data_IF_556230691643
#
_entry.id   IF_556230691643
#
_cell.length_a   1.000
_cell.length_b   1.000
_cell.length_c   1.000
_cell.angle_alpha   90.00
_cell.angle_beta   90.00
_cell.angle_gamma   90.00
#
_symmetry.space_group_name_H-M   'P 1'
#
loop_
_entity.id
_entity.type
_entity.pdbx_description
1 polymer ?
#
# COMPACT_ATOMS: atom_id res chain seq x y z
N UNK A 1 18.01 7.50 1.13
CA UNK A 1 16.72 7.43 1.80
C UNK A 1 16.78 7.42 3.17
N UNK A 2 16.63 7.84 4.00
CA UNK A 2 16.56 7.72 5.80
C UNK A 2 15.29 7.35 5.99
N UNK A 3 14.81 6.28 7.06
CA UNK A 3 13.47 6.57 7.88
C UNK A 3 13.50 7.87 8.59
N UNK A 4 12.70 8.73 8.58
CA UNK A 4 12.85 9.52 10.08
C UNK A 4 11.53 8.26 11.09
N UNK A 5 12.79 7.86 12.18
CA UNK A 5 12.12 7.05 13.07
C UNK A 5 10.96 7.72 14.67
N UNK A 6 11.25 9.12 14.55
CA UNK A 6 10.29 9.49 15.65
C UNK A 6 8.96 9.28 14.74
N UNK A 7 8.38 9.50 13.54
CA UNK A 7 7.05 9.15 13.33
C UNK A 7 6.22 7.95 13.90
N UNK A 8 7.69 6.94 14.27
CA UNK A 8 7.49 5.69 14.51
C UNK A 8 7.11 5.29 15.89
N UNK A 9 7.55 6.35 16.82
CA UNK A 9 7.83 5.96 18.29
C UNK A 9 6.14 5.90 18.77
N UNK A 10 6.20 4.28 19.54
CA UNK A 10 5.02 4.76 20.29
C UNK A 10 3.79 3.79 19.51
N UNK A 11 4.24 3.57 18.06
CA UNK A 11 3.33 2.48 17.16
C UNK A 11 3.53 1.11 17.60
N UNK A 12 2.28 0.46 17.52
CA UNK A 12 2.43 -1.07 17.82
C UNK A 12 2.54 -1.58 16.13
N UNK A 13 2.02 -0.70 15.49
CA UNK A 13 1.82 -1.39 14.14
C UNK A 13 2.36 -0.04 13.27
N UNK A 14 2.62 -0.58 11.47
CA UNK A 14 2.73 0.75 10.75
C UNK A 14 2.28 -0.60 9.37
N UNK A 15 1.04 0.28 8.30
CA UNK A 15 0.81 -0.28 7.17
C UNK A 15 1.62 0.43 6.19
N UNK A 16 2.10 0.04 5.16
CA UNK A 16 2.90 0.42 3.88
C UNK A 16 2.37 0.38 2.31
N UNK A 17 1.72 1.43 2.30
CA UNK A 17 1.12 1.95 0.82
C UNK A 17 2.05 0.88 -0.17
N UNK A 18 1.91 -0.24 -0.65
CA UNK A 18 2.69 -1.22 -1.73
C UNK A 18 2.18 -0.78 -3.12
N UNK A 19 2.64 -0.22 -3.80
CA UNK A 19 2.43 -0.61 -4.59
C UNK A 19 3.19 -1.30 -6.00
N UNK A 20 4.53 -1.91 -5.57
CA UNK A 20 5.42 -2.55 -6.35
C UNK A 20 6.49 -1.93 -7.32
N UNK A 21 6.14 -0.76 -7.01
CA UNK A 21 7.00 0.34 -7.59
C UNK A 21 8.62 0.48 -6.75
N UNK A 22 9.52 0.96 -6.95
CA UNK A 22 10.70 1.13 -6.47
C UNK A 22 10.68 2.03 -4.84
N UNK A 23 9.96 3.15 -5.05
CA UNK A 23 10.41 3.67 -3.96
C UNK A 23 9.39 2.77 -2.56
N UNK A 24 8.11 2.73 -2.79
CA UNK A 24 7.40 2.00 -2.00
C UNK A 24 8.30 0.45 -1.96
N UNK A 25 8.65 0.21 -2.34
CA UNK A 25 9.43 -1.53 -1.81
C UNK A 25 10.83 -1.07 -1.13
N UNK A 26 11.16 -0.10 -1.41
CA UNK A 26 12.18 0.71 -0.76
C UNK A 26 12.14 1.06 0.63
N UNK A 27 10.87 1.75 1.20
CA UNK A 27 9.94 2.07 1.92
C UNK A 27 9.75 0.85 2.82
N UNK A 28 9.21 -0.61 2.29
CA UNK A 28 8.86 -1.82 2.64
C UNK A 28 10.19 -2.52 3.54
N UNK A 29 11.26 -2.26 2.84
CA UNK A 29 12.68 -2.54 3.18
C UNK A 29 13.43 -2.59 4.47
N UNK A 30 13.13 -1.22 4.12
CA UNK A 30 13.87 0.09 5.29
C UNK A 30 13.17 -0.08 6.45
N UNK A 31 11.47 -0.30 6.80
CA UNK A 31 11.23 -0.44 7.96
C UNK A 31 11.09 -1.37 8.40
N UNK A 32 11.09 -2.96 7.57
CA UNK A 32 11.90 -4.39 8.08
C UNK A 32 13.19 -4.60 8.54
N UNK A 33 14.15 -3.56 8.01
CA UNK A 33 15.45 -3.40 8.71
C UNK A 33 15.51 -2.61 10.02
N UNK A 34 15.17 -1.74 10.07
CA UNK A 34 14.52 -0.53 10.77
C UNK A 34 14.91 -1.24 12.50
N UNK A 35 15.95 -0.88 12.76
CA UNK A 35 16.60 -2.09 14.46
C UNK A 35 15.35 -1.47 16.11
N UNK A 36 15.30 -0.21 15.58
CA UNK A 36 14.61 0.69 16.67
C UNK A 36 12.80 0.27 16.02
N UNK A 37 11.93 0.35 15.39
CA UNK A 37 10.83 0.08 15.50
C UNK A 37 10.93 -1.31 15.73
N UNK A 38 9.62 -1.78 16.84
CA UNK A 38 9.74 -3.04 17.29
C UNK A 38 7.96 -3.44 17.20
N UNK A 39 7.36 -3.06 16.30
CA UNK A 39 5.76 -2.81 16.35
C UNK A 39 6.21 -3.57 14.99
N UNK A 40 4.83 -4.10 14.33
CA UNK A 40 4.42 -5.02 13.47
C UNK A 40 4.95 -4.08 11.71
N UNK A 41 5.09 -4.02 10.84
CA UNK A 41 5.09 -4.10 9.32
C UNK A 41 4.28 -4.68 8.92
N UNK A 42 3.50 -4.01 8.18
CA UNK A 42 2.24 -4.51 7.25
C UNK A 42 2.03 -3.72 5.63
N UNK A 43 1.64 -4.35 5.07
CA UNK A 43 1.25 -3.68 3.69
C UNK A 43 0.05 -3.54 3.03
N UNK A 44 -0.76 -2.29 2.44
CA UNK A 44 -1.72 -2.42 1.98
C UNK A 44 -1.79 -2.41 0.14
N UNK A 45 -1.39 -3.31 -1.13
CA UNK A 45 -1.75 -3.05 -1.89
C UNK A 45 -3.13 -2.38 -2.38
N UNK A 46 -2.97 -1.88 -3.56
CA UNK A 46 -4.66 -1.06 -4.22
C UNK A 46 -4.23 -0.69 -5.68
N UNK A 47 -4.81 -2.18 -6.62
CA UNK A 47 -4.96 -2.18 -7.32
C UNK A 47 -5.69 -1.44 -8.15
N UNK A 48 -5.83 -0.49 -9.03
CA UNK A 48 -6.47 0.50 -9.57
C UNK A 48 -7.28 0.63 -11.10
N UNK A 49 -6.89 -0.59 -11.77
CA UNK A 49 -7.19 -1.49 -13.18
C UNK A 49 -6.61 -0.07 -13.97
N UNK A 50 -5.83 0.55 -13.64
CA UNK A 50 -5.44 1.66 -14.71
C UNK A 50 -4.60 1.01 -16.01
N UNK A 51 -3.62 0.09 -16.19
CA UNK A 51 -2.37 -0.22 -16.42
C UNK A 51 -2.77 -2.08 -17.30
N UNK A 52 -3.58 -1.98 -17.22
CA UNK A 52 -4.14 -3.40 -17.12
C UNK A 52 -3.03 -4.53 -17.00
N UNK A 53 -2.75 -5.49 -17.89
CA UNK A 53 -2.18 -6.79 -17.43
C UNK A 53 -0.87 -6.24 -15.95
N UNK A 54 0.06 -5.27 -16.45
CA UNK A 54 0.77 -4.91 -15.78
C UNK A 54 0.72 -4.41 -14.45
N UNK A 55 0.05 -4.12 -14.21
CA UNK A 55 -0.57 -3.85 -12.79
C UNK A 55 -1.22 -4.97 -11.97
N UNK A 56 -1.66 -5.88 -12.53
CA UNK A 56 -1.63 -7.19 -11.88
C UNK A 56 -0.75 -7.76 -11.85
N UNK A 57 0.43 -7.82 -12.42
CA UNK A 57 2.02 -8.51 -12.63
C UNK A 57 2.64 -7.90 -11.18
N UNK A 58 2.55 -6.93 -11.14
CA UNK A 58 3.01 -6.06 -10.25
C UNK A 58 2.68 -6.19 -8.52
N UNK A 59 1.31 -6.10 -8.73
CA UNK A 59 0.26 -6.75 -7.78
C UNK A 59 0.50 -8.52 -7.43
N UNK A 60 1.00 -9.02 -8.34
CA UNK A 60 0.96 -11.06 -7.80
C UNK A 60 2.41 -10.25 -7.10
N UNK A 61 3.12 -9.70 -8.01
CA UNK A 61 4.92 -9.57 -7.47
C UNK A 61 5.13 -9.01 -5.46
N UNK A 62 3.86 -8.14 -5.58
CA UNK A 62 3.97 -7.60 -3.90
C UNK A 62 3.18 -8.69 -3.22
N UNK A 63 2.51 -9.17 -3.61
CA UNK A 63 1.94 -10.48 -2.77
C UNK A 63 3.32 -11.41 -2.44
N UNK A 64 3.49 -12.07 -3.60
CA UNK A 64 4.89 -13.11 -3.56
C UNK A 64 5.52 -12.34 -2.67
N UNK A 65 6.17 -10.81 -2.86
CA UNK A 65 7.17 -10.30 -1.96
C UNK A 65 6.77 -10.55 -0.67
N UNK A 66 5.61 -9.93 -0.02
CA UNK A 66 5.08 -10.33 1.03
C UNK A 66 5.00 -11.16 1.56
N UNK A 67 4.27 -12.59 1.15
CA UNK A 67 4.81 -13.72 1.45
C UNK A 67 5.61 -14.31 2.00
N UNK A 68 7.19 -14.10 1.20
CA UNK A 68 8.34 -14.74 1.76
C UNK A 68 9.11 -14.00 2.55
N UNK A 69 8.45 -12.56 3.24
CA UNK A 69 8.77 -11.98 3.79
C UNK A 69 8.24 -11.81 5.29
N UNK A 70 6.76 -12.98 5.01
CA UNK A 70 6.16 -12.60 6.88
C UNK A 70 5.31 -11.54 6.72
N UNK A 71 4.63 -10.88 5.78
CA UNK A 71 4.31 -9.43 5.82
C UNK A 71 3.09 -9.63 6.16
N UNK A 72 2.38 -9.13 6.75
CA UNK A 72 0.50 -9.06 6.77
C UNK A 72 0.35 -8.45 5.45
N UNK A 73 0.04 -8.43 4.45
CA UNK A 73 -1.29 -8.06 3.12
C UNK A 73 -2.10 -7.89 3.34
N UNK A 74 -2.67 -6.12 2.83
CA UNK A 74 -4.31 -6.65 2.81
C UNK A 74 -4.11 -5.96 1.08
N UNK A 75 -4.83 -6.61 0.11
CA UNK A 75 -5.15 -6.53 -1.46
C UNK A 75 -6.42 -5.93 -1.44
N UNK A 76 -6.33 -4.97 -2.41
CA UNK A 76 -8.05 -4.42 -2.73
C UNK A 76 -7.55 -4.26 -4.17
N UNK A 77 -9.10 -4.36 -4.96
CA UNK A 77 -8.95 -3.89 -6.29
C UNK A 77 -9.93 -2.81 -6.78
N UNK A 78 -9.69 -1.92 -7.38
CA UNK A 78 -10.52 -0.94 -7.59
C UNK A 78 -10.85 -0.67 -8.55
N UNK A 79 -11.95 -0.02 -9.26
CA UNK A 79 -11.86 0.47 -11.15
C UNK A 79 -11.51 2.07 -10.66
N UNK A 80 -10.55 2.86 -10.83
CA UNK A 80 -10.36 4.20 -11.04
C UNK A 80 -11.09 4.82 -12.33
N UNK A 81 -10.95 4.13 -13.32
CA UNK A 81 -11.82 4.78 -14.84
C UNK A 81 -13.22 5.25 -14.21
N UNK A 82 -13.95 3.96 -13.93
CA UNK A 82 -15.34 4.22 -13.83
C UNK A 82 -15.83 5.16 -12.61
N UNK A 83 -15.34 5.39 -11.30
CA UNK A 83 -15.59 6.67 -10.19
C UNK A 83 -15.09 7.52 -11.18
N UNK A 84 -13.84 7.86 -11.64
CA UNK A 84 -13.69 8.90 -12.31
C UNK A 84 -14.78 9.55 -13.24
N UNK A 85 -15.09 8.72 -14.54
CA UNK A 85 -16.42 8.75 -14.84
C UNK A 85 -17.55 8.91 -14.24
N UNK A 86 -18.11 8.40 -12.95
CA UNK A 86 -19.21 8.82 -12.30
C UNK A 86 -19.24 9.82 -11.37
N UNK A 87 -18.08 10.36 -10.86
CA UNK A 87 -17.80 11.43 -10.37
C UNK A 87 -17.40 12.43 -11.14
N UNK A 88 -16.93 12.25 -12.13
CA UNK A 88 -16.48 13.98 -12.83
C UNK A 88 -15.28 14.12 -12.21
N UNK A 89 -14.54 13.57 -11.97
CA UNK A 89 -13.22 14.00 -11.48
C UNK A 89 -11.96 13.39 -12.38
N UNK A 90 -10.81 13.50 -12.35
CA UNK A 90 -9.95 13.44 -13.30
C UNK A 90 -9.15 11.73 -12.96
N UNK A 91 -9.09 11.02 -13.93
CA UNK A 91 -8.55 9.99 -13.31
C UNK A 91 -7.22 9.57 -12.09
N UNK A 92 -6.39 9.94 -12.43
CA UNK A 92 -5.02 10.36 -10.94
C UNK A 92 -6.07 10.51 -9.68
N UNK A 93 -7.14 11.71 -9.34
CA UNK A 93 -7.63 11.91 -8.93
C UNK A 93 -8.70 10.99 -8.04
N UNK A 94 -9.42 10.14 -9.41
CA UNK A 94 -10.35 9.36 -8.45
C UNK A 94 -9.83 8.60 -8.11
N UNK A 95 -8.12 7.74 -8.40
CA UNK A 95 -7.27 6.96 -7.98
C UNK A 95 -6.54 6.91 -6.50
N UNK A 96 -6.38 8.19 -6.64
CA UNK A 96 -5.99 8.99 -5.06
C UNK A 96 -7.24 8.80 -4.18
N UNK A 97 -8.59 9.03 -4.56
CA UNK A 97 -9.55 9.18 -3.73
C UNK A 97 -10.18 7.51 -3.25
N UNK A 98 -10.08 6.48 -4.40
CA UNK A 98 -10.51 5.42 -4.10
C UNK A 98 -9.04 4.46 -2.83
N UNK A 99 -7.68 4.97 -3.48
CA UNK A 99 -6.84 4.28 -3.26
C UNK A 99 -6.66 4.82 -1.05
N UNK A 100 -7.31 6.18 -0.93
CA UNK A 100 -7.31 6.70 0.28
C UNK A 100 -8.45 6.43 1.46
N UNK A 101 -9.34 5.95 0.34
CA UNK A 101 -10.44 4.89 0.99
C UNK A 101 -10.85 3.40 1.33
N UNK A 102 -9.74 2.90 0.32
CA UNK A 102 -8.83 1.56 0.83
C UNK A 102 -8.05 1.75 2.02
N UNK A 103 -7.19 2.46 2.53
CA UNK A 103 -6.89 3.08 3.55
C UNK A 103 -7.36 3.06 4.78
N UNK A 104 -8.76 3.90 4.63
CA UNK A 104 -9.39 4.41 5.69
C UNK A 104 -9.90 2.93 6.43
N UNK A 105 -10.40 2.12 4.93
CA UNK A 105 -11.12 0.39 5.43
C UNK A 105 -10.53 -0.29 5.87
N UNK A 106 -9.01 -0.30 5.72
CA UNK A 106 -7.74 -0.95 6.56
C UNK A 106 -7.55 -0.82 7.91
N UNK A 107 -7.23 0.37 7.78
CA UNK A 107 -7.45 1.33 9.61
C UNK A 107 -8.51 0.85 9.92
N UNK A 108 -9.43 1.13 9.96
CA UNK A 108 -10.89 0.76 10.35
C UNK A 108 -11.27 0.09 11.00
N UNK A 109 -11.10 -1.42 9.90
CA UNK A 109 -11.03 -2.60 10.34
C UNK A 109 -9.79 -3.57 11.56
N UNK A 110 -9.15 -2.20 11.61
CA UNK A 110 -7.69 -2.98 12.69
C UNK A 110 -7.00 -3.75 12.22
N UNK A 111 -6.65 -3.28 10.91
CA UNK A 111 -5.59 -3.98 10.02
C UNK A 111 -4.23 -2.68 9.98
#
# INVERSE_FOLDING_TARGET
MKLNEDLLIGRKSVAVALSGGKDSMALLNLLLESKTFKGQVKAINVEHGMRGENSVKDSEFVKRYCEQKNVPLKCYTVNALEYSQKNKTSLEEGARILRYSCFKDAYDSGF
#
